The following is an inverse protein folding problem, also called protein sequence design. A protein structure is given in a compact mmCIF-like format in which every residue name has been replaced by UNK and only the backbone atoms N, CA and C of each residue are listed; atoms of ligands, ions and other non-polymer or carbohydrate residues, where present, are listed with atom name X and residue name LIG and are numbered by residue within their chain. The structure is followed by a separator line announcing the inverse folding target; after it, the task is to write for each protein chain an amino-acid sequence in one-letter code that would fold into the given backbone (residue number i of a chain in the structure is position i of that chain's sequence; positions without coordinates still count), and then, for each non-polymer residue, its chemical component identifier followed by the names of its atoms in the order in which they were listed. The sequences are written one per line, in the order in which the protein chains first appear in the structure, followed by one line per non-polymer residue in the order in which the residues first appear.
data_IF_914245447028
#
_entry.id   IF_914245447028
#
_cell.length_a   1.000
_cell.length_b   1.000
_cell.length_c   1.000
_cell.angle_alpha   90.00
_cell.angle_beta   90.00
_cell.angle_gamma   90.00
#
_symmetry.space_group_name_H-M   'P 1'
#
loop_
_entity.id
_entity.type
_entity.pdbx_description
1 polymer ?
#
# COMPACT_ATOMS: atom_id res chain seq x y z
N UNK A 1 37.98 -40.92 14.41
CA UNK A 1 39.37 -41.64 14.86
C UNK A 1 39.36 -42.54 13.84
N UNK A 2 40.31 -41.52 13.05
CA UNK A 2 40.56 -41.95 11.57
C UNK A 2 41.70 -40.96 10.39
N UNK A 3 42.30 -40.16 11.71
CA UNK A 3 43.01 -39.14 11.30
C UNK A 3 45.41 -39.40 11.16
N UNK A 4 45.09 -40.78 11.50
CA UNK A 4 46.37 -41.33 12.40
C UNK A 4 47.47 -41.83 11.31
N UNK A 5 46.43 -42.56 10.38
CA UNK A 5 47.69 -42.96 9.32
C UNK A 5 48.06 -42.75 8.02
N UNK A 6 47.25 -41.30 7.73
CA UNK A 6 47.93 -40.49 6.58
C UNK A 6 48.78 -39.21 6.70
N UNK A 7 48.98 -38.98 8.02
CA UNK A 7 50.30 -38.34 8.50
C UNK A 7 51.96 -39.12 8.49
N UNK A 8 51.49 -40.32 9.06
CA UNK A 8 52.54 -41.58 9.36
C UNK A 8 53.13 -41.77 8.03
N UNK A 9 52.30 -41.87 6.44
CA UNK A 9 52.86 -42.15 5.49
C UNK A 9 54.02 -41.35 4.67
N UNK A 10 53.29 -39.92 5.25
CA UNK A 10 54.01 -38.71 4.68
C UNK A 10 55.37 -38.65 4.86
N UNK A 11 55.25 -39.08 6.66
CA UNK A 11 56.70 -38.59 7.38
C UNK A 11 57.34 -39.51 7.42
N UNK A 12 57.06 -40.88 7.12
CA UNK A 12 57.63 -41.85 6.20
C UNK A 12 58.58 -41.90 5.27
N UNK A 13 57.89 -40.80 4.16
CA UNK A 13 58.30 -41.18 3.01
C UNK A 13 59.35 -39.97 2.50
N UNK A 14 59.71 -38.39 3.87
CA UNK A 14 60.01 -37.58 4.04
C UNK A 14 61.32 -38.25 4.70
N UNK A 15 60.80 -39.04 5.92
CA UNK A 15 61.98 -39.47 6.47
C UNK A 15 62.75 -40.25 5.83
N UNK A 16 62.66 -41.03 4.59
CA UNK A 16 62.95 -42.02 3.98
C UNK A 16 64.17 -41.34 2.48
N UNK A 17 63.23 -40.11 2.40
CA UNK A 17 64.16 -39.48 1.95
C UNK A 17 65.49 -38.12 2.08
N UNK A 18 65.15 -37.76 3.88
CA UNK A 18 66.32 -37.33 4.44
C UNK A 18 67.30 -37.99 5.29
N UNK A 19 66.84 -39.26 5.34
CA UNK A 19 68.11 -40.62 5.70
C UNK A 19 68.89 -40.62 4.50
N UNK A 20 68.67 -40.43 3.29
CA UNK A 20 69.35 -41.21 2.20
C UNK A 20 70.55 -40.59 1.99
N UNK A 21 71.16 -38.82 2.73
CA UNK A 21 72.16 -38.54 2.72
C UNK A 21 73.39 -38.35 3.90
N UNK A 22 72.57 -39.64 4.63
CA UNK A 22 73.30 -39.82 5.85
C UNK A 22 74.72 -41.28 5.20
N UNK A 23 74.55 -41.39 4.18
CA UNK A 23 75.26 -42.61 3.47
C UNK A 23 75.73 -42.32 2.44
N UNK A 24 75.29 -40.41 1.94
CA UNK A 24 75.99 -39.92 0.94
C UNK A 24 77.48 -38.42 0.79
N UNK A 25 77.67 -38.59 2.36
CA UNK A 25 78.69 -37.48 2.94
C UNK A 25 79.57 -38.41 2.67
N UNK A 26 80.70 -38.86 2.06
CA UNK A 26 82.60 -39.15 2.18
C UNK A 26 82.24 -40.34 2.44
N UNK A 27 82.81 -41.65 1.00
CA UNK A 27 83.57 -42.61 1.29
C UNK A 27 84.43 -42.86 -0.31
N UNK A 28 86.00 -42.59 -0.91
CA UNK A 28 85.90 -43.03 -1.44
C UNK A 28 86.45 -44.90 -1.56
N UNK A 29 85.70 -45.91 -1.59
CA UNK A 29 86.01 -46.95 -0.84
C UNK A 29 84.91 -48.23 -1.27
N UNK A 30 85.03 -48.94 -2.34
CA UNK A 30 84.07 -49.78 -2.47
C UNK A 30 83.04 -50.76 -1.87
N UNK A 31 82.59 -51.77 -2.01
CA UNK A 31 82.68 -52.77 -2.70
C UNK A 31 81.62 -53.01 -4.24
N UNK A 32 82.09 -53.99 -5.06
CA UNK A 32 81.81 -55.01 -6.02
C UNK A 32 81.06 -55.48 -5.70
N UNK A 33 79.61 -55.11 -6.16
CA UNK A 33 78.20 -56.01 -5.80
C UNK A 33 77.97 -56.39 -4.60
N UNK A 34 77.13 -55.13 -4.11
CA UNK A 34 76.35 -55.49 -2.82
C UNK A 34 74.82 -56.70 -3.26
N UNK A 35 75.47 -57.77 -2.41
CA UNK A 35 74.28 -58.79 -3.03
C UNK A 35 74.67 -59.58 -4.50
N UNK A 36 76.06 -59.42 -5.38
CA UNK A 36 75.74 -59.82 -6.66
C UNK A 36 75.29 -59.05 -7.78
N UNK A 37 74.45 -57.60 -7.40
CA UNK A 37 73.77 -56.98 -8.44
C UNK A 37 74.82 -55.26 -8.75
N UNK A 38 74.54 -54.72 -9.70
CA UNK A 38 75.10 -53.59 -9.86
C UNK A 38 74.70 -52.68 -9.53
N UNK A 39 75.38 -51.33 -9.18
CA UNK A 39 75.35 -50.02 -8.18
C UNK A 39 73.75 -49.16 -9.10
N UNK A 40 73.89 -49.45 -10.50
CA UNK A 40 72.51 -49.01 -11.00
C UNK A 40 71.05 -49.71 -10.52
N UNK A 41 71.26 -50.79 -10.05
CA UNK A 41 69.83 -51.83 -9.98
C UNK A 41 69.58 -50.77 -8.40
N UNK A 42 70.14 -50.94 -7.64
CA UNK A 42 69.95 -50.02 -6.37
C UNK A 42 69.43 -48.75 -6.12
N UNK A 43 70.16 -47.71 -7.51
CA UNK A 43 69.52 -46.58 -7.83
C UNK A 43 67.80 -46.50 -8.55
N UNK A 44 67.81 -47.64 -9.68
CA UNK A 44 66.38 -47.53 -10.08
C UNK A 44 65.84 -48.22 -8.81
N UNK A 45 66.15 -48.96 -8.38
CA UNK A 45 65.36 -49.58 -7.44
C UNK A 45 64.53 -48.63 -6.15
N UNK A 46 65.16 -47.59 -5.79
CA UNK A 46 64.81 -46.52 -5.09
C UNK A 46 64.08 -45.77 -5.97
N UNK A 47 64.90 -44.86 -6.72
CA UNK A 47 63.70 -44.37 -7.83
C UNK A 47 62.08 -44.50 -7.65
N UNK A 48 61.87 -46.46 -8.40
CA UNK A 48 61.29 -46.76 -8.64
C UNK A 48 60.18 -46.87 -7.18
N UNK A 49 60.84 -47.05 -6.37
CA UNK A 49 60.05 -46.81 -4.98
C UNK A 49 59.49 -45.57 -4.70
N UNK A 50 60.73 -44.58 -4.46
CA UNK A 50 59.76 -43.19 -4.72
C UNK A 50 59.07 -42.65 -5.50
N UNK A 51 59.23 -42.90 -6.67
CA UNK A 51 57.73 -42.61 -7.92
C UNK A 51 56.74 -43.14 -7.51
N UNK A 52 56.80 -44.81 -7.01
CA UNK A 52 56.00 -45.25 -6.87
C UNK A 52 55.33 -45.36 -5.98
N UNK A 53 55.66 -44.55 -4.18
CA UNK A 53 54.89 -44.05 -3.42
C UNK A 53 54.37 -42.93 -3.57
N UNK A 54 54.73 -41.85 -4.42
CA UNK A 54 54.64 -40.80 -4.72
C UNK A 54 53.42 -40.47 -5.58
N UNK A 55 53.47 -41.49 -6.94
CA UNK A 55 52.27 -41.70 -7.82
C UNK A 55 51.29 -42.24 -6.94
N UNK A 56 51.45 -43.54 -5.96
CA UNK A 56 49.96 -43.62 -4.80
C UNK A 56 49.67 -42.78 -3.84
N UNK A 57 50.12 -41.91 -3.70
CA UNK A 57 49.86 -41.04 -2.95
C UNK A 57 49.24 -39.40 -3.06
N UNK A 58 49.55 -38.90 -4.26
CA UNK A 58 49.62 -38.20 -5.36
C UNK A 58 47.94 -38.31 -6.43
N UNK A 59 47.76 -39.55 -6.00
CA UNK A 59 47.04 -40.29 -6.97
C UNK A 59 45.49 -40.09 -6.97
N UNK A 60 45.29 -39.99 -5.42
CA UNK A 60 43.83 -39.44 -4.85
C UNK A 60 43.54 -38.05 -4.19
N UNK A 61 44.48 -37.22 -4.15
CA UNK A 61 44.16 -35.77 -4.03
C UNK A 61 44.19 -35.11 -5.13
N UNK A 62 44.76 -35.54 -6.43
CA UNK A 62 44.84 -34.62 -7.48
C UNK A 62 43.42 -35.59 -8.11
N UNK A 63 42.82 -36.60 -8.01
CA UNK A 63 41.53 -36.67 -8.58
C UNK A 63 40.27 -36.49 -7.52
N UNK A 64 40.47 -36.10 -6.46
CA UNK A 64 39.92 -35.57 -5.93
C UNK A 64 39.55 -33.91 -5.81
N UNK A 65 40.67 -33.81 -6.52
CA UNK A 65 41.16 -32.01 -6.75
C UNK A 65 39.93 -31.86 -8.31
N UNK A 66 40.30 -32.16 -9.48
CA UNK A 66 39.60 -32.47 -10.83
C UNK A 66 38.78 -32.86 -10.62
N UNK A 67 37.90 -33.98 -9.72
CA UNK A 67 36.19 -34.13 -9.58
C UNK A 67 35.87 -33.13 -8.62
N UNK A 68 35.91 -32.49 -7.91
CA UNK A 68 35.63 -31.35 -6.49
C UNK A 68 35.09 -30.15 -7.82
N UNK A 69 36.77 -29.52 -8.49
CA UNK A 69 36.59 -28.82 -9.62
C UNK A 69 35.81 -28.66 -10.49
N UNK A 70 35.17 -29.69 -11.23
CA UNK A 70 34.47 -30.25 -12.04
C UNK A 70 32.50 -30.17 -11.49
N UNK A 71 32.54 -30.59 -10.00
CA UNK A 71 31.33 -30.80 -9.45
C UNK A 71 30.82 -29.45 -9.33
N UNK A 72 32.06 -28.72 -8.76
CA UNK A 72 31.72 -26.97 -8.65
C UNK A 72 31.54 -26.37 -9.40
N UNK A 73 31.96 -26.29 -10.71
CA UNK A 73 31.56 -25.63 -12.24
C UNK A 73 30.07 -26.01 -12.20
N UNK A 74 30.20 -27.47 -12.37
CA UNK A 74 28.34 -27.90 -12.60
C UNK A 74 27.28 -27.42 -11.45
N UNK A 75 27.70 -27.63 -10.72
CA UNK A 75 26.86 -26.78 -9.76
C UNK A 75 26.55 -25.47 -10.16
N UNK A 76 27.52 -24.36 -10.00
CA UNK A 76 27.11 -22.98 -10.13
C UNK A 76 26.37 -23.12 -11.43
N UNK A 77 27.08 -24.08 -12.70
CA UNK A 77 26.46 -23.62 -13.97
C UNK A 77 24.70 -24.32 -13.78
N UNK A 78 24.24 -24.94 -12.78
CA UNK A 78 22.98 -25.51 -12.60
C UNK A 78 22.16 -24.38 -11.71
N UNK A 79 22.95 -23.72 -10.69
CA UNK A 79 22.70 -22.88 -9.77
C UNK A 79 22.20 -21.27 -10.87
N UNK A 80 23.12 -21.07 -11.27
CA UNK A 80 22.84 -19.91 -12.48
C UNK A 80 21.50 -20.19 -13.34
N UNK A 81 21.69 -21.44 -14.01
CA UNK A 81 20.73 -21.48 -14.97
C UNK A 81 18.93 -21.68 -13.92
N UNK A 82 19.01 -21.97 -12.80
CA UNK A 82 17.95 -22.04 -11.97
C UNK A 82 17.39 -20.68 -11.38
N UNK A 83 18.39 -20.05 -11.05
CA UNK A 83 18.22 -18.49 -11.13
C UNK A 83 17.67 -17.70 -12.15
N UNK A 84 18.37 -18.11 -13.51
CA UNK A 84 17.62 -17.46 -15.17
C UNK A 84 16.02 -17.44 -14.69
N UNK A 85 16.02 -18.68 -14.57
CA UNK A 85 14.74 -19.75 -15.13
C UNK A 85 13.63 -19.04 -13.81
N UNK A 86 14.18 -18.92 -12.84
CA UNK A 86 13.65 -17.95 -11.61
C UNK A 86 13.56 -16.50 -12.04
N UNK A 87 13.93 -16.34 -11.91
CA UNK A 87 14.02 -14.41 -13.20
C UNK A 87 13.36 -13.99 -14.05
N UNK A 88 13.16 -15.37 -14.70
CA UNK A 88 12.33 -15.27 -15.90
C UNK A 88 10.45 -15.24 -15.72
N UNK A 89 10.55 -16.37 -14.62
CA UNK A 89 9.52 -16.80 -14.45
C UNK A 89 8.77 -15.64 -13.45
N UNK A 90 9.48 -15.14 -13.00
CA UNK A 90 9.40 -13.66 -12.28
C UNK A 90 8.90 -12.55 -13.18
N UNK A 91 9.72 -12.22 -13.90
CA UNK A 91 9.35 -11.46 -15.32
C UNK A 91 8.19 -11.43 -15.61
N UNK A 92 8.04 -13.04 -16.50
CA UNK A 92 6.71 -12.97 -17.19
C UNK A 92 5.27 -12.88 -16.00
N UNK A 93 5.49 -13.18 -14.73
CA UNK A 93 4.07 -12.81 -14.08
C UNK A 93 4.15 -11.36 -13.42
N UNK A 94 5.05 -10.67 -13.20
CA UNK A 94 5.12 -9.05 -13.16
C UNK A 94 4.48 -8.77 -14.85
N UNK A 95 4.93 -9.45 -16.29
CA UNK A 95 4.32 -8.52 -17.43
C UNK A 95 2.97 -8.78 -16.86
N UNK A 96 2.70 -10.02 -16.68
CA UNK A 96 1.11 -10.47 -16.55
C UNK A 96 0.53 -10.03 -15.80
N UNK A 97 0.73 -9.35 -14.63
CA UNK A 97 0.37 -8.66 -13.83
C UNK A 97 0.34 -7.03 -13.59
N UNK A 98 1.28 -6.51 -14.31
CA UNK A 98 0.91 -4.93 -15.49
C UNK A 98 -0.23 -5.16 -16.12
N UNK A 99 -0.08 -6.21 -17.35
CA UNK A 99 -1.16 -6.04 -18.13
C UNK A 99 -2.53 -6.23 -17.72
N UNK A 100 -2.78 -6.89 -16.45
CA UNK A 100 -4.09 -7.15 -15.64
C UNK A 100 -4.34 -5.89 -15.21
N UNK A 101 -3.49 -5.23 -14.52
CA UNK A 101 -3.41 -3.63 -14.12
C UNK A 101 -3.92 -2.98 -14.94
N UNK A 102 -3.47 -2.66 -16.07
CA UNK A 102 -4.24 -1.63 -17.51
C UNK A 102 -5.56 -2.14 -17.74
N UNK A 103 -6.49 -3.21 -17.58
CA UNK A 103 -7.69 -3.61 -18.03
C UNK A 103 -8.19 -3.08 -17.18
N UNK A 104 -7.91 -3.60 -15.61
CA UNK A 104 -8.41 -2.98 -14.33
C UNK A 104 -8.42 -1.16 -14.32
N UNK A 105 -7.51 -0.52 -14.63
CA UNK A 105 -7.64 1.03 -14.78
C UNK A 105 -8.41 1.63 -15.91
N UNK A 106 -8.68 0.60 -17.18
CA UNK A 106 -9.46 1.05 -18.02
C UNK A 106 -10.75 0.50 -17.74
N UNK A 107 -11.16 -0.30 -17.14
CA UNK A 107 -12.98 -0.76 -16.60
C UNK A 107 -13.14 0.40 -15.28
N UNK A 108 -12.52 0.48 -14.61
CA UNK A 108 -12.27 1.51 -13.08
C UNK A 108 -12.56 2.60 -14.02
N UNK A 109 -11.82 3.66 -14.91
CA UNK A 109 -12.60 4.65 -15.74
C UNK A 109 -13.44 4.80 -16.31
N UNK A 110 -13.89 3.66 -16.99
CA UNK A 110 -15.50 3.83 -17.68
C UNK A 110 -16.31 3.47 -16.58
N UNK A 111 -16.36 2.82 -15.29
CA UNK A 111 -17.28 3.00 -14.38
C UNK A 111 -17.56 4.57 -13.78
N UNK A 112 -16.25 5.07 -13.40
CA UNK A 112 -16.30 6.32 -12.97
C UNK A 112 -16.71 7.06 -13.76
N UNK A 113 -16.86 7.05 -15.10
CA UNK A 113 -17.20 7.72 -15.79
C UNK A 113 -19.18 7.76 -15.92
N UNK A 114 -19.31 6.71 -16.15
CA UNK A 114 -20.64 6.45 -16.31
C UNK A 114 -21.51 6.39 -14.64
N UNK A 115 -20.61 6.45 -13.69
CA UNK A 115 -21.30 6.86 -12.14
C UNK A 115 -21.00 8.25 -12.19
N UNK A 116 -20.00 9.06 -12.62
CA UNK A 116 -19.94 10.35 -12.78
C UNK A 116 -21.24 10.76 -13.53
N UNK A 117 -21.26 10.53 -14.82
CA UNK A 117 -22.40 10.98 -15.73
C UNK A 117 -23.50 10.96 -14.92
N UNK A 118 -24.16 9.70 -13.84
CA UNK A 118 -25.41 9.80 -13.54
C UNK A 118 -25.73 10.52 -12.31
N UNK A 119 -24.28 10.59 -11.25
CA UNK A 119 -24.26 11.54 -10.06
C UNK A 119 -24.13 12.91 -10.43
N UNK A 120 -23.96 12.98 -11.49
CA UNK A 120 -24.09 14.63 -11.90
C UNK A 120 -25.38 14.81 -12.34
N UNK A 121 -26.59 14.15 -13.18
CA UNK A 121 -27.46 13.83 -13.86
C UNK A 121 -28.37 14.30 -12.75
N UNK A 122 -28.55 13.54 -12.06
CA UNK A 122 -29.15 13.03 -10.14
C UNK A 122 -28.70 14.07 -9.12
N UNK A 123 -27.79 15.02 -9.34
CA UNK A 123 -27.45 16.45 -8.78
C UNK A 123 -28.43 17.65 -9.45
N UNK A 124 -28.49 17.56 -10.94
CA UNK A 124 -29.23 18.13 -11.75
C UNK A 124 -30.69 18.47 -10.98
N UNK A 125 -31.01 17.18 -11.31
CA UNK A 125 -32.58 16.91 -11.05
C UNK A 125 -33.08 17.02 -9.78
N UNK A 126 -32.29 16.87 -8.80
CA UNK A 126 -32.30 17.52 -7.36
C UNK A 126 -32.31 19.22 -7.04
N UNK A 127 -31.70 19.61 -7.83
CA UNK A 127 -31.46 20.95 -7.68
C UNK A 127 -32.64 21.68 -8.52
N UNK A 128 -32.69 21.13 -9.63
CA UNK A 128 -33.97 21.77 -9.96
C UNK A 128 -35.22 21.52 -9.10
N UNK A 129 -35.21 20.32 -8.38
CA UNK A 129 -36.70 20.19 -7.82
C UNK A 129 -36.71 20.83 -6.75
N UNK A 130 -35.36 21.31 -6.28
CA UNK A 130 -34.98 22.07 -4.56
C UNK A 130 -35.95 23.57 -4.84
N UNK A 131 -34.79 23.92 -6.35
CA UNK A 131 -35.24 25.33 -6.34
C UNK A 131 -36.42 25.46 -6.75
N UNK A 132 -37.24 24.83 -7.80
CA UNK A 132 -38.71 24.42 -7.82
C UNK A 132 -39.57 24.66 -6.68
N UNK A 133 -39.31 24.26 -5.75
CA UNK A 133 -39.86 23.52 -4.44
C UNK A 133 -39.47 25.09 -3.63
N UNK A 134 -38.60 25.85 -3.64
CA UNK A 134 -37.94 26.92 -2.90
C UNK A 134 -38.78 27.88 -3.49
N UNK A 135 -38.73 28.51 -5.15
CA UNK A 135 -40.04 29.22 -5.49
C UNK A 135 -41.03 29.30 -5.02
N UNK A 136 -42.01 27.74 -4.94
CA UNK A 136 -43.35 27.68 -4.32
C UNK A 136 -43.67 28.26 -2.87
N UNK A 137 -42.41 28.13 -2.06
CA UNK A 137 -42.25 28.72 -0.93
C UNK A 137 -42.53 30.03 -0.75
N UNK A 138 -41.50 30.45 -1.16
CA UNK A 138 -40.74 31.83 -1.57
C UNK A 138 -42.62 32.52 -1.66
N UNK A 139 -43.03 31.89 -3.04
CA UNK A 139 -44.35 32.57 -3.42
C UNK A 139 -45.61 32.59 -2.88
N UNK A 140 -46.23 31.10 -1.59
CA UNK A 140 -46.88 31.26 -0.81
C UNK A 140 -46.47 32.22 0.40
N UNK A 141 -45.19 32.20 1.02
CA UNK A 141 -44.67 33.09 1.67
C UNK A 141 -45.03 34.16 1.39
N UNK A 142 -44.98 34.83 0.41
CA UNK A 142 -44.91 36.10 -0.54
C UNK A 142 -46.45 37.08 0.16
N UNK A 143 -47.56 35.73 -0.54
CA UNK A 143 -48.71 36.08 -0.42
C UNK A 143 -49.32 36.55 1.00
N UNK A 144 -48.87 35.11 1.91
CA UNK A 144 -49.15 35.26 3.08
C UNK A 144 -48.88 36.40 4.02
N UNK A 145 -47.78 37.38 3.37
CA UNK A 145 -46.87 38.34 4.17
C UNK A 145 -47.85 39.33 3.55
N UNK A 146 -48.03 39.50 2.47
CA UNK A 146 -49.14 40.30 1.72
C UNK A 146 -50.51 40.92 2.38
N UNK A 147 -51.07 39.46 2.70
CA UNK A 147 -52.37 39.54 3.40
C UNK A 147 -51.72 40.01 4.83
N UNK A 148 -51.24 39.49 5.76
CA UNK A 148 -50.88 39.81 6.80
C UNK A 148 -50.44 41.55 7.06
N UNK A 149 -49.86 42.02 5.92
CA UNK A 149 -49.98 43.10 6.10
C UNK A 149 -50.69 44.01 5.60
N UNK A 150 -51.55 43.30 4.90
CA UNK A 150 -53.14 44.03 4.65
C UNK A 150 -54.04 44.46 5.68
N UNK A 151 -54.13 43.39 6.48
CA UNK A 151 -54.85 43.10 7.72
C UNK A 151 -54.58 44.15 8.57
N UNK A 152 -53.34 44.51 9.19
CA UNK A 152 -51.99 45.08 9.88
C UNK A 152 -52.28 46.66 9.69
N UNK A 153 -52.23 47.18 8.20
CA UNK A 153 -52.96 48.45 7.59
C UNK A 153 -54.22 48.48 7.82
N UNK A 154 -55.09 47.77 7.78
CA UNK A 154 -56.58 48.20 8.18
C UNK A 154 -57.05 48.15 9.57
N UNK A 155 -56.37 47.16 10.11
CA UNK A 155 -56.61 47.72 11.90
C UNK A 155 -55.62 49.12 12.01
N UNK A 156 -54.65 49.17 11.43
CA UNK A 156 -54.20 51.13 11.92
C UNK A 156 -54.79 51.65 11.65
N UNK A 157 -55.46 51.70 10.16
CA UNK A 157 -56.18 52.42 9.25
C UNK A 157 -57.40 52.61 10.35
N UNK A 158 -58.14 52.07 10.96
CA UNK A 158 -59.30 52.13 11.87
C UNK A 158 -58.75 52.34 12.92
N UNK A 159 -57.96 52.49 13.91
CA UNK A 159 -57.62 52.66 15.31
C UNK A 159 -56.97 54.09 14.74
N UNK A 160 -56.35 54.84 13.96
CA UNK A 160 -56.29 55.91 13.53
C UNK A 160 -57.93 56.61 13.07
N UNK A 161 -58.23 56.44 12.26
CA UNK A 161 -59.97 56.97 12.04
C UNK A 161 -60.10 56.81 13.50
N UNK A 162 -60.76 56.32 14.21
CA UNK A 162 -61.15 56.28 15.45
C UNK A 162 -60.73 57.07 16.88
N UNK A 163 -59.31 57.46 16.61
CA UNK A 163 -58.70 58.58 17.19
C UNK A 163 -59.00 59.75 16.54
N UNK A 164 -59.42 60.24 15.74
CA UNK A 164 -59.28 61.06 14.87
C UNK A 164 -61.12 61.71 15.16
N UNK A 165 -61.98 60.88 14.90
CA UNK A 165 -63.11 61.10 15.38
C UNK A 165 -63.46 61.17 16.86
N UNK A 166 -62.80 60.66 17.96
CA UNK A 166 -62.70 60.90 19.30
C UNK A 166 -62.42 62.56 19.57
N UNK A 167 -61.36 62.44 18.68
CA UNK A 167 -60.94 64.33 19.17
C UNK A 167 -61.68 65.05 18.66
N UNK A 168 -62.27 64.77 17.54
CA UNK A 168 -63.02 65.79 16.53
C UNK A 168 -64.46 65.94 17.82
N UNK A 169 -64.93 64.66 18.07
CA UNK A 169 -66.10 65.04 18.84
C UNK A 169 -65.96 65.23 20.48
N UNK A 170 -65.04 65.08 20.79
CA UNK A 170 -64.36 65.91 22.10
C UNK A 170 -64.25 67.57 21.60
N UNK A 171 -63.72 68.00 21.08
CA UNK A 171 -63.75 69.25 20.24
C UNK A 171 -65.26 69.85 20.13
N UNK A 172 -66.26 69.32 19.91
CA UNK A 172 -67.47 69.89 18.98
C UNK A 172 -68.49 69.83 19.74
N UNK A 173 -68.80 68.16 21.25
CA UNK A 173 -69.24 68.15 21.72
C UNK A 173 -69.58 69.50 23.24
N UNK A 174 -70.98 70.46 23.10
CA UNK A 174 -71.77 70.98 24.12
C UNK A 174 -72.39 70.24 24.99
N UNK A 175 -72.48 71.35 26.17
CA UNK A 175 -73.71 70.73 27.11
C UNK A 175 -74.33 70.16 26.70
N UNK A 176 -75.46 70.82 25.56
CA UNK A 176 -76.82 70.57 24.85
C UNK A 176 -76.69 68.93 24.57
N UNK A 177 -75.53 68.93 23.83
CA UNK A 177 -75.54 67.26 23.15
C UNK A 177 -75.19 66.18 24.10
N UNK A 178 -74.58 66.31 24.93
CA UNK A 178 -74.48 65.65 26.47
C UNK A 178 -76.04 64.87 26.81
N UNK A 179 -76.74 66.17 27.26
CA UNK A 179 -78.17 65.82 27.80
C UNK A 179 -78.92 65.08 26.70
N UNK A 180 -79.12 65.28 25.55
CA UNK A 180 -79.64 64.61 24.73
C UNK A 180 -78.74 63.33 24.15
N UNK A 181 -77.46 62.90 24.10
CA UNK A 181 -76.63 61.42 24.11
C UNK A 181 -77.82 60.83 25.50
N UNK A 182 -77.59 61.02 26.63
CA UNK A 182 -78.06 60.58 27.73
C UNK A 182 -79.59 60.20 28.05
N UNK A 183 -80.63 61.35 27.26
CA UNK A 183 -82.00 60.75 27.12
C UNK A 183 -82.16 59.53 26.54
N UNK A 184 -81.23 59.94 25.21
CA UNK A 184 -81.30 58.61 24.07
C UNK A 184 -80.87 57.34 24.63
N UNK A 185 -79.69 57.76 25.42
CA UNK A 185 -79.30 56.00 26.21
C UNK A 185 -80.77 55.47 27.00
N UNK A 186 -80.78 56.54 27.37
CA UNK A 186 -81.76 55.68 28.66
C UNK A 186 -83.52 55.03 27.87
N UNK A 187 -83.39 55.55 26.66
CA UNK A 187 -84.79 55.47 26.12
C UNK A 187 -84.51 54.12 25.20
N UNK A 188 -83.07 53.58 25.12
CA UNK A 188 -82.89 52.26 24.34
C UNK A 188 -82.84 51.30 25.89
N UNK A 189 -82.32 51.79 26.66
CA UNK A 189 -82.23 50.91 28.28
C UNK A 189 -83.94 50.71 28.39
N UNK A 190 -84.88 51.27 28.40
CA UNK A 190 -85.72 51.07 28.79
C UNK A 190 -86.53 50.38 27.61
N UNK A 191 -85.55 49.86 26.29
CA UNK A 191 -86.84 49.02 25.06
C UNK A 191 -85.69 47.57 25.45
N UNK A 192 -84.95 47.63 25.72
CA UNK A 192 -84.10 46.30 25.55
C UNK A 192 -83.96 45.42 27.58
N UNK A 193 -84.94 46.57 28.26
CA UNK A 193 -85.17 45.51 29.29
C UNK A 193 -86.95 45.38 29.57
N UNK A 194 -87.37 45.33 28.84
CA UNK A 194 -88.90 44.87 28.24
C UNK A 194 -88.97 44.10 27.50
N UNK A 195 -87.81 43.08 27.53
CA UNK A 195 -88.05 41.71 27.09
C UNK A 195 -87.54 40.87 27.88
#
# INVERSE_FOLDING_TARGET
MIAGRRGRLSTLLVGLVLAAPAWASGADSGPETVWGLPPIFWKILNFTIFFGGLGYLLSKPLRSFFASRREGIARQLAEATRQRAEAEELRREMEARVAGLQEEIANLRERLRGDGEREREALMQQGETEAAKLVAQVEEEAVRRIEAVRTQLAREASEAAVQVARELLSRELGPADRDRIFRATLARLHQGGSS
#
